data_IF_725303482413
#
_entry.id   IF_725303482413
#
_cell.length_a   1.000
_cell.length_b   1.000
_cell.length_c   1.000
_cell.angle_alpha   90.00
_cell.angle_beta   90.00
_cell.angle_gamma   90.00
#
_symmetry.space_group_name_H-M   'P 1'
#
loop_
_entity.id
_entity.type
_entity.pdbx_description
1 polymer ?
#
# COMPACT_ATOMS: atom_id res chain seq x y z
N UNK A 1 11.65 -14.21 -64.70
CA UNK A 1 10.51 -14.94 -64.26
C UNK A 1 11.23 -16.01 -63.00
N UNK A 2 11.27 -16.19 -62.41
CA UNK A 2 10.84 -15.46 -60.80
C UNK A 2 11.56 -15.54 -59.94
N UNK A 3 12.08 -14.35 -59.22
CA UNK A 3 12.58 -13.43 -57.65
C UNK A 3 10.98 -14.63 -57.10
N UNK A 4 11.30 -15.57 -55.98
CA UNK A 4 10.66 -16.09 -54.54
C UNK A 4 11.29 -17.22 -54.28
N UNK A 5 12.30 -17.09 -53.70
CA UNK A 5 12.74 -17.70 -52.67
C UNK A 5 13.91 -17.48 -51.82
N UNK A 6 13.81 -16.53 -51.57
CA UNK A 6 14.89 -15.69 -50.26
C UNK A 6 14.32 -14.67 -48.96
N UNK A 7 12.97 -15.90 -48.68
CA UNK A 7 11.67 -14.60 -46.90
C UNK A 7 11.65 -16.19 -46.38
N UNK A 8 12.97 -17.43 -46.59
CA UNK A 8 12.10 -18.36 -45.73
C UNK A 8 13.66 -19.25 -44.24
N UNK A 9 14.13 -18.07 -44.11
CA UNK A 9 15.53 -18.82 -43.52
C UNK A 9 15.85 -17.67 -42.62
N UNK A 10 14.60 -16.56 -41.89
CA UNK A 10 15.08 -15.54 -41.29
C UNK A 10 14.03 -15.45 -40.21
N UNK A 11 13.29 -16.83 -39.03
CA UNK A 11 12.01 -16.79 -38.42
C UNK A 11 12.08 -17.95 -37.72
N UNK A 12 13.16 -18.57 -37.04
CA UNK A 12 13.62 -19.66 -36.05
C UNK A 12 14.89 -18.98 -35.17
N UNK A 13 15.15 -18.29 -34.59
CA UNK A 13 15.73 -17.26 -33.77
C UNK A 13 15.51 -16.66 -33.14
N UNK A 14 14.50 -16.47 -31.79
CA UNK A 14 13.79 -15.90 -31.00
C UNK A 14 12.85 -16.66 -29.99
N UNK A 15 12.90 -18.09 -29.99
CA UNK A 15 12.34 -18.82 -29.24
C UNK A 15 12.85 -19.94 -28.15
N UNK A 16 13.87 -19.80 -27.39
CA UNK A 16 14.21 -20.68 -26.22
C UNK A 16 15.76 -20.10 -25.82
N UNK A 17 15.25 -19.57 -24.46
CA UNK A 17 15.76 -19.65 -23.13
C UNK A 17 14.99 -18.47 -22.18
N UNK A 18 13.91 -19.13 -21.99
CA UNK A 18 13.27 -19.18 -20.49
C UNK A 18 12.33 -19.90 -20.04
N UNK A 19 13.33 -21.37 -19.96
CA UNK A 19 12.65 -22.86 -19.05
C UNK A 19 13.82 -22.97 -18.38
N UNK A 20 13.90 -22.19 -17.62
CA UNK A 20 13.93 -22.92 -15.66
C UNK A 20 12.37 -23.33 -15.08
N UNK A 21 11.77 -23.87 -15.58
CA UNK A 21 10.73 -24.58 -15.35
C UNK A 21 11.09 -25.43 -14.21
N UNK A 22 11.53 -24.60 -12.67
CA UNK A 22 10.87 -25.61 -11.85
C UNK A 22 9.38 -26.24 -11.61
N UNK A 23 9.39 -27.46 -11.43
CA UNK A 23 7.77 -27.75 -11.43
C UNK A 23 7.19 -27.17 -10.48
N UNK A 24 6.74 -25.91 -10.28
CA UNK A 24 5.86 -25.07 -9.71
C UNK A 24 4.67 -24.91 -10.57
N UNK A 25 3.84 -25.76 -10.13
CA UNK A 25 2.43 -25.17 -11.19
C UNK A 25 2.11 -23.42 -10.98
N UNK A 26 2.11 -23.08 -12.05
CA UNK A 26 1.61 -21.65 -11.62
C UNK A 26 0.66 -21.39 -10.77
N UNK A 27 0.22 -20.57 -9.93
CA UNK A 27 -0.68 -19.86 -9.67
C UNK A 27 -1.85 -18.75 -10.27
N UNK A 28 -2.92 -19.54 -10.26
CA UNK A 28 -4.12 -18.71 -11.18
C UNK A 28 -4.71 -18.02 -10.18
N UNK A 29 -5.48 -16.76 -10.62
CA UNK A 29 -6.59 -16.31 -9.83
C UNK A 29 -7.97 -17.27 -9.35
N UNK A 30 -8.04 -17.72 -10.45
CA UNK A 30 -9.38 -18.78 -10.48
C UNK A 30 -8.62 -20.01 -9.23
N UNK A 31 -7.84 -20.48 -8.96
CA UNK A 31 -7.39 -21.02 -7.84
C UNK A 31 -6.60 -20.59 -7.18
N UNK A 32 -7.39 -18.96 -6.14
CA UNK A 32 -6.84 -18.61 -5.54
C UNK A 32 -7.07 -19.26 -4.19
N UNK A 33 -6.38 -19.56 -2.77
CA UNK A 33 -6.22 -19.97 -1.72
C UNK A 33 -7.34 -19.02 -0.75
N UNK A 34 -7.13 -17.89 -1.34
CA UNK A 34 -7.83 -17.02 -0.14
C UNK A 34 -8.71 -16.01 -1.29
N UNK A 35 -10.14 -15.27 -1.13
CA UNK A 35 -10.58 -14.70 -1.95
C UNK A 35 -11.53 -13.84 -1.09
N UNK A 36 -10.89 -12.37 -1.22
CA UNK A 36 -12.05 -11.65 -0.81
C UNK A 36 -12.46 -10.56 -1.16
N UNK A 37 -13.73 -9.69 -0.98
CA UNK A 37 -13.90 -8.69 -1.48
C UNK A 37 -13.38 -7.67 -0.96
N UNK A 38 -13.15 -6.20 -1.98
CA UNK A 38 -12.43 -5.13 -1.03
C UNK A 38 -13.20 -4.32 -1.41
N UNK A 39 -14.88 -4.27 -1.97
CA UNK A 39 -15.63 -3.59 -2.19
C UNK A 39 -15.37 -2.03 -2.95
N UNK A 40 -14.10 -1.89 -3.51
CA UNK A 40 -14.01 -1.01 -4.74
C UNK A 40 -12.78 -1.43 -5.20
N UNK A 41 -12.28 -0.43 -6.66
CA UNK A 41 -11.47 -0.63 -7.19
C UNK A 41 -10.52 0.39 -6.77
N UNK A 42 -9.39 -0.13 -6.24
CA UNK A 42 -8.49 1.15 -5.86
C UNK A 42 -7.90 2.23 -7.03
N UNK A 43 -8.10 3.16 -6.10
CA UNK A 43 -7.23 4.80 -7.16
C UNK A 43 -6.14 4.41 -7.52
N UNK A 44 -5.33 3.85 -7.00
CA UNK A 44 -4.16 4.04 -7.29
C UNK A 44 -3.25 2.46 -6.27
N UNK A 45 -2.08 1.92 -6.97
CA UNK A 45 -1.72 1.23 -6.05
C UNK A 45 0.09 1.59 -5.47
N UNK A 46 0.56 2.90 -5.58
CA UNK A 46 1.49 3.73 -5.57
C UNK A 46 0.89 4.56 -4.07
N UNK A 47 1.85 4.10 -3.18
CA UNK A 47 1.89 4.17 -1.53
C UNK A 47 1.69 5.61 -1.23
N UNK A 48 2.39 6.84 -2.35
CA UNK A 48 1.75 8.34 -2.39
C UNK A 48 1.22 8.44 -2.43
N UNK A 49 -0.13 8.01 -3.41
CA UNK A 49 -1.20 8.51 -4.18
C UNK A 49 -2.27 7.72 -3.67
N UNK A 50 -2.46 6.70 -2.75
CA UNK A 50 -3.76 6.22 -2.11
C UNK A 50 -4.34 7.18 -0.90
N UNK A 51 -5.26 7.08 -1.07
CA UNK A 51 -6.08 7.94 0.32
C UNK A 51 -7.27 7.06 1.29
N UNK A 52 -8.10 5.84 0.25
CA UNK A 52 -8.87 5.20 0.80
C UNK A 52 -8.73 3.81 1.46
N UNK A 53 -9.29 3.23 2.12
CA UNK A 53 -9.31 2.05 2.94
C UNK A 53 -9.27 0.42 2.39
N UNK A 54 -9.73 0.70 1.06
CA UNK A 54 -9.57 -0.28 0.03
C UNK A 54 -7.89 -0.08 -0.43
N UNK A 55 -7.28 0.50 -0.41
CA UNK A 55 -6.16 0.66 -0.90
C UNK A 55 -4.91 0.52 0.49
N UNK A 56 -5.59 0.97 1.36
CA UNK A 56 -4.59 0.43 2.36
C UNK A 56 -4.40 -1.02 2.55
N UNK A 57 -5.89 -1.88 2.62
CA UNK A 57 -5.90 -2.97 2.73
C UNK A 57 -4.98 -3.95 1.48
N UNK A 58 -4.66 -3.33 -0.06
CA UNK A 58 -3.73 -3.97 -0.53
C UNK A 58 -2.27 -3.42 -0.22
N UNK A 59 -2.40 -2.48 0.38
CA UNK A 59 -1.34 -2.00 0.99
C UNK A 59 -0.15 -3.24 2.08
N UNK A 60 -0.88 -3.37 2.85
CA UNK A 60 -0.77 -4.14 3.71
C UNK A 60 -0.27 -5.68 3.21
N UNK A 61 -0.36 -6.10 2.22
CA UNK A 61 -0.62 -7.21 1.28
C UNK A 61 0.82 -6.91 0.50
N UNK A 62 1.26 -5.74 -0.61
CA UNK A 62 2.03 -5.51 -1.48
C UNK A 62 3.52 -4.85 -0.99
N UNK A 63 3.29 -4.48 0.26
CA UNK A 63 4.46 -3.21 1.01
C UNK A 63 4.88 -3.77 2.64
N UNK A 64 5.29 -3.28 3.29
CA UNK A 64 5.74 -2.76 4.06
C UNK A 64 6.49 -1.65 4.99
N UNK A 65 6.00 -1.03 6.31
CA UNK A 65 6.83 0.20 6.41
C UNK A 65 7.72 0.09 7.45
N UNK A 66 7.91 1.18 8.08
CA UNK A 66 8.65 0.86 9.34
C UNK A 66 8.33 0.33 10.38
N UNK A 67 7.41 0.25 10.65
CA UNK A 67 6.36 -0.43 11.53
C UNK A 67 5.03 -0.60 10.85
N UNK A 68 4.37 -1.87 11.79
CA UNK A 68 2.95 -2.19 11.29
C UNK A 68 1.78 -2.06 12.43
N UNK A 69 0.81 -2.49 12.08
CA UNK A 69 -0.22 -2.38 13.22
C UNK A 69 -0.22 -3.72 13.53
N UNK A 70 -0.60 -4.08 15.10
CA UNK A 70 -1.05 -5.51 15.60
C UNK A 70 -2.93 -5.43 15.33
N UNK A 71 -3.07 -6.86 14.96
CA UNK A 71 -3.88 -6.69 14.49
C UNK A 71 -4.97 -6.98 15.54
N UNK A 72 -4.56 -6.85 17.09
CA UNK A 72 -5.72 -6.99 17.97
C UNK A 72 -5.76 -5.73 19.10
N UNK A 73 -4.48 -4.94 18.52
CA UNK A 73 -4.73 -3.46 19.67
C UNK A 73 -4.22 -2.45 18.42
N UNK A 74 -3.56 -2.51 17.07
CA UNK A 74 -4.16 -1.43 16.50
C UNK A 74 -2.28 -0.59 16.89
N UNK A 75 -1.61 -0.80 17.58
CA UNK A 75 -0.73 0.26 18.06
C UNK A 75 0.47 -0.88 17.29
N UNK A 76 1.20 0.29 16.80
CA UNK A 76 2.42 0.28 16.01
C UNK A 76 3.42 -1.16 16.67
N UNK A 77 3.84 -2.03 15.84
CA UNK A 77 4.67 -3.43 16.32
C UNK A 77 5.99 -3.44 15.34
N UNK A 78 6.84 -3.54 15.53
CA UNK A 78 7.90 -3.52 14.58
C UNK A 78 7.76 -4.17 13.29
N UNK A 79 8.08 -3.89 11.84
CA UNK A 79 8.10 -3.83 11.11
C UNK A 79 9.08 -4.09 10.16
N UNK A 80 9.68 -3.05 9.26
CA UNK A 80 11.28 -3.06 8.83
C UNK A 80 12.09 -2.70 9.87
N UNK A 81 11.75 -1.88 10.77
CA UNK A 81 12.25 -1.59 12.03
C UNK A 81 12.42 -2.48 12.72
N UNK A 82 13.29 -3.19 13.43
CA UNK A 82 13.74 -3.71 14.36
C UNK A 82 13.66 -3.46 16.04
N UNK A 83 13.93 -2.29 16.06
CA UNK A 83 13.88 -1.13 17.13
C UNK A 83 14.05 0.46 16.92
N UNK A 84 13.60 0.95 17.52
CA UNK A 84 14.36 2.35 17.55
C UNK A 84 14.72 3.06 18.83
N UNK A 85 15.31 4.51 18.72
CA UNK A 85 15.77 5.19 20.15
C UNK A 85 14.92 6.41 19.82
N UNK A 86 14.73 7.07 20.85
CA UNK A 86 14.16 8.28 21.16
C UNK A 86 15.36 9.35 21.57
N UNK A 87 15.40 10.46 21.04
CA UNK A 87 15.89 11.25 22.19
C UNK A 87 16.24 11.50 23.23
N UNK A 88 16.54 11.98 24.28
CA UNK A 88 16.35 12.94 25.69
C UNK A 88 14.90 13.88 25.26
N UNK A 89 15.07 14.92 24.33
CA UNK A 89 14.25 16.08 24.03
C UNK A 89 13.04 15.25 23.05
N UNK A 90 12.74 13.98 22.82
CA UNK A 90 11.67 13.33 22.21
C UNK A 90 11.74 13.72 20.72
N UNK A 91 13.00 15.06 19.96
CA UNK A 91 12.31 14.98 18.71
C UNK A 91 13.07 14.64 18.13
N UNK A 92 14.52 13.28 17.99
CA UNK A 92 15.22 12.76 16.74
C UNK A 92 14.64 11.18 17.44
N UNK A 93 13.96 10.70 16.47
CA UNK A 93 13.86 8.87 16.23
C UNK A 93 14.35 8.30 15.01
N UNK A 94 15.64 7.60 15.59
CA UNK A 94 16.34 6.75 15.24
C UNK A 94 15.87 5.16 14.81
N UNK A 95 15.53 4.75 13.62
CA UNK A 95 14.94 3.27 13.89
C UNK A 95 16.41 2.54 12.77
N UNK A 96 16.30 1.48 13.26
CA UNK A 96 17.35 0.59 12.95
C UNK A 96 16.88 -0.61 11.96
N UNK A 97 17.13 -0.88 10.96
CA UNK A 97 16.57 -1.37 10.06
C UNK A 97 16.99 -2.99 9.83
N UNK A 98 16.06 -4.28 9.77
CA UNK A 98 16.84 -5.48 9.40
C UNK A 98 17.07 -5.40 7.97
N UNK A 99 18.08 -6.34 7.49
CA UNK A 99 18.42 -6.45 6.05
C UNK A 99 17.21 -7.15 6.05
N UNK A 100 17.06 -6.64 4.20
CA UNK A 100 15.88 -6.80 3.75
C UNK A 100 15.90 -6.70 2.29
N UNK A 101 15.07 -6.96 1.33
CA UNK A 101 15.50 -6.97 -0.08
C UNK A 101 13.91 -6.74 -0.58
N UNK A 102 13.93 -6.27 -1.53
CA UNK A 102 12.68 -6.34 -2.66
C UNK A 102 12.46 -7.10 -3.22
N UNK A 103 11.01 -7.43 -3.95
CA UNK A 103 10.83 -8.37 -4.63
C UNK A 103 11.63 -8.74 -5.80
N UNK A 104 12.09 -7.90 -6.26
CA UNK A 104 13.37 -8.15 -7.15
C UNK A 104 14.62 -8.31 -7.15
N UNK A 105 14.99 -8.29 -5.49
CA UNK A 105 15.99 -9.15 -4.78
C UNK A 105 17.57 -8.00 -4.53
N UNK A 106 16.95 -6.48 -4.92
CA UNK A 106 18.00 -5.48 -4.85
C UNK A 106 17.39 -5.31 -3.19
N UNK A 107 18.62 -4.80 -2.23
CA UNK A 107 19.02 -4.54 -1.02
C UNK A 107 17.78 -3.30 -1.11
N UNK A 108 17.30 -3.52 0.32
CA UNK A 108 15.85 -2.26 0.86
C UNK A 108 16.80 -1.54 1.83
N UNK A 109 16.85 -0.41 1.42
CA UNK A 109 17.61 0.11 2.64
C UNK A 109 17.29 1.53 3.51
N UNK A 110 17.65 2.10 4.19
CA UNK A 110 17.10 3.18 4.50
C UNK A 110 16.96 4.43 3.55
N UNK A 111 18.19 4.78 2.60
CA UNK A 111 17.99 5.20 1.43
C UNK A 111 16.53 5.46 0.53
N UNK A 112 15.89 4.04 0.59
CA UNK A 112 14.69 4.02 -0.21
C UNK A 112 13.44 4.98 0.83
N UNK A 113 13.86 4.80 2.11
CA UNK A 113 12.87 5.79 2.77
C UNK A 113 13.04 7.22 3.22
N UNK A 114 14.42 7.61 2.63
CA UNK A 114 14.38 9.10 2.44
C UNK A 114 14.29 9.41 0.98
N UNK A 115 14.51 8.68 0.29
CA UNK A 115 13.91 8.85 -1.16
C UNK A 115 12.53 9.28 -2.02
N UNK A 116 12.19 7.72 -1.16
CA UNK A 116 10.65 8.05 -0.99
C UNK A 116 9.77 8.85 -0.48
N UNK A 117 10.43 9.36 0.83
CA UNK A 117 9.43 9.98 2.09
C UNK A 117 9.61 11.72 0.90
N UNK A 118 10.63 11.86 0.21
CA UNK A 118 11.47 13.44 -0.60
C UNK A 118 10.35 13.25 -1.38
N UNK A 119 9.77 11.97 -2.23
CA UNK A 119 9.35 11.98 -3.70
C UNK A 119 7.39 12.41 -3.40
N UNK A 120 7.31 11.69 -2.13
CA UNK A 120 5.79 11.97 -1.52
C UNK A 120 5.39 12.98 -1.21
N UNK A 121 6.74 13.71 -0.38
CA UNK A 121 6.80 15.19 0.04
C UNK A 121 6.28 16.42 -1.65
N UNK A 122 7.31 15.82 -2.25
CA UNK A 122 6.99 16.69 -3.38
C UNK A 122 5.65 17.36 -3.59
N UNK A 123 5.55 18.77 -4.15
CA UNK A 123 4.30 19.04 -4.27
C UNK A 123 3.66 18.44 -6.15
N UNK A 124 4.90 18.09 -6.91
CA UNK A 124 4.26 17.56 -8.15
C UNK A 124 3.43 16.20 -8.06
N UNK A 125 3.94 15.45 -7.17
CA UNK A 125 3.43 13.81 -6.54
C UNK A 125 2.16 14.03 -6.32
N UNK A 126 1.69 15.03 -5.48
CA UNK A 126 0.41 15.46 -5.36
C UNK A 126 -0.47 14.74 -4.40
N UNK A 127 0.27 14.09 -3.41
CA UNK A 127 0.04 13.33 -2.03
C UNK A 127 -0.60 14.05 -1.51
N UNK A 128 -2.08 13.94 -1.29
CA UNK A 128 -3.12 13.92 -0.50
C UNK A 128 -3.11 13.64 1.49
N UNK A 129 -1.81 12.88 1.68
CA UNK A 129 -1.86 12.54 3.12
C UNK A 129 -0.07 13.11 3.57
N UNK A 130 0.65 13.88 2.15
CA UNK A 130 2.01 14.60 2.54
C UNK A 130 1.89 15.53 3.53
N UNK A 131 0.38 15.77 4.47
CA UNK A 131 0.22 16.49 5.28
C UNK A 131 0.73 15.76 6.80
N UNK A 132 0.40 14.51 6.61
CA UNK A 132 0.74 14.21 7.79
C UNK A 132 2.22 13.71 8.29
N UNK A 133 3.29 13.39 7.02
CA UNK A 133 4.55 14.28 7.26
C UNK A 133 4.85 15.23 7.67
N UNK A 134 4.40 16.41 6.48
CA UNK A 134 4.19 17.67 7.21
C UNK A 134 4.18 18.39 8.80
N UNK A 135 3.19 17.55 9.10
CA UNK A 135 3.13 17.76 10.82
C UNK A 135 3.75 17.25 11.76
N UNK A 136 4.72 16.24 11.33
CA UNK A 136 5.42 15.95 12.28
C UNK A 136 6.68 16.07 12.12
N UNK A 137 7.64 15.96 10.84
CA UNK A 137 8.60 15.66 10.10
C UNK A 137 9.12 16.87 10.01
N UNK A 138 11.00 17.80 10.78
CA UNK A 138 11.21 18.79 10.54
C UNK A 138 11.44 19.54 9.22
N UNK A 139 10.30 20.22 8.68
CA UNK A 139 11.21 20.94 7.42
C UNK A 139 10.05 20.52 6.19
N UNK A 140 9.57 19.26 6.33
CA UNK A 140 8.56 18.44 5.48
C UNK A 140 7.32 19.02 4.84
N UNK A 141 6.52 20.31 5.86
CA UNK A 141 5.24 21.02 5.20
C UNK A 141 5.97 22.04 4.40
N UNK A 142 7.16 23.13 4.99
CA UNK A 142 7.75 23.68 4.17
C UNK A 142 8.26 23.39 2.40
N UNK A 143 8.72 22.15 2.34
CA UNK A 143 8.73 21.35 1.32
C UNK A 143 7.96 21.63 0.22
N UNK A 144 6.59 20.37 1.08
CA UNK A 144 5.61 20.53 0.79
C UNK A 144 4.61 21.06 -0.23
N UNK A 145 4.99 22.41 0.43
CA UNK A 145 4.57 23.53 -0.05
C UNK A 145 4.75 24.39 -1.08
N UNK A 146 6.20 23.81 -1.33
CA UNK A 146 7.05 24.23 -2.69
C UNK A 146 7.71 25.32 -1.90
N UNK A 147 7.48 26.19 -0.35
CA UNK A 147 8.02 27.41 0.36
C UNK A 147 9.79 26.93 0.24
N UNK A 148 10.33 25.84 0.53
CA UNK A 148 11.43 25.48 0.35
C UNK A 148 11.67 24.36 -0.44
N UNK A 149 12.85 24.07 -1.30
CA UNK A 149 12.49 23.20 -2.81
C UNK A 149 13.80 22.24 -2.37
N UNK A 150 14.67 22.65 -1.10
CA UNK A 150 16.04 21.58 -1.18
C UNK A 150 15.43 20.53 -0.23
N UNK A 151 15.62 19.21 -0.87
CA UNK A 151 15.45 18.30 -0.12
C UNK A 151 16.20 17.82 1.22
N UNK A 152 16.96 18.56 1.12
CA UNK A 152 17.65 18.22 2.68
C UNK A 152 17.32 19.03 3.43
N UNK A 153 16.18 20.21 3.46
CA UNK A 153 15.85 20.51 4.57
C UNK A 153 14.88 19.78 5.15
N UNK A 154 14.27 18.70 4.87
CA UNK A 154 13.10 17.92 5.02
C UNK A 154 14.39 16.68 6.36
N UNK A 155 13.89 16.77 7.73
CA UNK A 155 14.69 15.95 8.19
C UNK A 155 15.06 14.44 8.43
N UNK A 156 14.68 14.04 7.31
CA UNK A 156 14.65 12.55 7.50
C UNK A 156 16.39 12.28 6.54
N UNK A 157 17.57 11.39 6.98
CA UNK A 157 18.16 11.22 6.52
C UNK A 157 19.04 9.64 6.61
N UNK A 158 19.41 8.93 6.31
CA UNK A 158 19.88 7.84 6.19
C UNK A 158 21.52 7.82 6.88
N UNK A 159 21.80 7.33 8.17
CA UNK A 159 22.93 7.64 8.92
C UNK A 159 24.20 6.50 8.12
N UNK A 160 23.42 5.13 7.41
CA UNK A 160 23.89 4.49 6.70
C UNK A 160 23.31 3.52 6.24
N UNK A 161 23.14 2.63 5.99
CA UNK A 161 22.19 1.52 4.61
C UNK A 161 21.59 0.85 5.73
N UNK A 162 21.51 0.40 6.82
CA UNK A 162 20.40 0.07 7.73
C UNK A 162 19.66 1.00 9.22
N UNK A 163 20.10 2.34 8.93
CA UNK A 163 20.08 3.15 10.22
C UNK A 163 19.24 4.68 9.24
N UNK A 164 17.72 4.95 9.70
CA UNK A 164 17.06 6.25 9.38
C UNK A 164 17.34 7.09 10.38
N UNK A 165 17.50 8.11 10.74
CA UNK A 165 17.19 9.41 11.59
C UNK A 165 16.12 10.41 11.31
N UNK A 166 15.29 10.51 12.05
CA UNK A 166 13.94 11.12 11.75
C UNK A 166 14.08 12.32 12.47
N UNK A 167 14.38 14.13 12.28
CA UNK A 167 13.56 15.01 13.08
C UNK A 167 12.77 15.32 12.77
N UNK A 168 12.27 15.54 14.42
CA UNK A 168 10.64 16.26 14.75
C UNK A 168 10.41 17.62 14.45
N UNK A 169 9.23 18.23 14.06
CA UNK A 169 9.11 19.37 14.69
C UNK A 169 9.03 19.85 15.77
N UNK A 170 9.23 18.85 17.11
CA UNK A 170 8.71 18.75 18.29
C UNK A 170 8.27 17.29 19.35
N UNK A 171 8.60 17.52 20.29
CA UNK A 171 8.29 15.74 20.88
C UNK A 171 6.89 15.46 20.35
N UNK A 172 7.20 14.50 19.66
CA UNK A 172 6.01 13.28 19.05
C UNK A 172 5.54 12.17 19.46
N UNK A 173 5.59 11.62 20.38
CA UNK A 173 5.66 9.97 21.22
C UNK A 173 4.44 9.42 20.31
N UNK A 174 3.75 9.65 19.69
CA UNK A 174 2.93 9.11 18.71
C UNK A 174 3.39 9.21 17.12
N UNK A 175 4.15 9.59 16.67
CA UNK A 175 5.50 8.99 15.57
C UNK A 175 5.35 8.09 15.08
N UNK A 176 6.11 6.88 16.30
CA UNK A 176 6.44 5.47 15.95
C UNK A 176 4.55 4.90 15.16
N UNK A 177 3.93 5.06 15.70
CA UNK A 177 2.43 5.08 15.50
C UNK A 177 2.02 5.30 14.28
N UNK A 178 2.67 6.21 13.78
CA UNK A 178 2.65 6.92 12.59
C UNK A 178 2.91 6.71 11.73
N UNK A 179 4.28 5.75 11.63
CA UNK A 179 5.10 4.91 10.69
C UNK A 179 4.34 3.88 10.10
N UNK A 180 3.06 2.93 10.68
CA UNK A 180 2.45 2.16 10.46
C UNK A 180 1.65 2.60 8.95
N UNK A 181 1.28 4.01 9.05
CA UNK A 181 0.59 4.46 7.98
C UNK A 181 1.35 4.35 6.64
N UNK A 182 0.15 3.82 5.23
CA UNK A 182 0.86 3.38 4.07
C UNK A 182 1.72 5.62 3.52
N UNK A 183 1.35 6.39 4.09
CA UNK A 183 1.83 7.35 3.58
C UNK A 183 3.71 8.05 3.83
N UNK A 184 3.99 6.78 5.02
CA UNK A 184 5.54 6.58 5.29
C UNK A 184 6.22 5.61 4.58
N UNK A 185 5.19 4.72 3.62
CA UNK A 185 5.90 3.22 3.28
C UNK A 185 7.68 3.39 2.57
N UNK A 186 8.26 2.89 2.22
CA UNK A 186 9.36 2.75 1.16
C UNK A 186 9.22 2.70 -0.12
N UNK A 187 9.72 3.48 -0.82
CA UNK A 187 9.44 3.34 -2.33
C UNK A 187 10.39 2.75 -3.16
N UNK A 188 10.00 2.14 -4.04
CA UNK A 188 11.31 1.20 -4.94
C UNK A 188 11.44 2.22 -5.96
N UNK A 189 12.62 3.07 -5.61
CA UNK A 189 12.83 4.22 -6.48
C UNK A 189 13.48 3.93 -7.65
N UNK A 190 14.23 2.66 -7.73
CA UNK A 190 14.97 2.42 -9.39
C UNK A 190 14.22 1.84 -10.04
N UNK A 191 12.40 1.55 -9.58
CA UNK A 191 11.61 1.25 -10.49
C UNK A 191 10.30 2.37 -11.02
N UNK A 192 10.31 3.37 -10.03
CA UNK A 192 9.63 4.59 -10.34
C UNK A 192 10.33 5.32 -11.25
N UNK A 193 11.64 5.40 -11.30
CA UNK A 193 12.67 6.19 -12.25
C UNK A 193 12.69 5.48 -12.75
N UNK A 194 12.54 4.37 -13.19
CA UNK A 194 12.53 3.58 -15.06
C UNK A 194 10.97 3.57 -15.73
N UNK A 195 10.30 3.39 -15.00
CA UNK A 195 8.35 3.33 -15.16
C UNK A 195 7.71 4.23 -15.13
N UNK A 196 8.17 5.19 -14.71
CA UNK A 196 7.31 6.30 -14.07
C UNK A 196 5.92 5.97 -13.53
N UNK A 197 4.68 6.38 -13.66
CA UNK A 197 3.63 5.77 -12.93
C UNK A 197 3.11 4.31 -13.98
N UNK A 198 3.67 3.56 -14.83
CA UNK A 198 3.70 2.27 -15.08
C UNK A 198 4.19 1.61 -14.03
N UNK A 199 5.23 1.68 -12.86
CA UNK A 199 5.57 1.15 -11.69
C UNK A 199 4.35 0.42 -11.34
N UNK A 200 3.53 0.65 -10.89
CA UNK A 200 2.64 -0.04 -10.28
C UNK A 200 1.91 -1.25 -11.19
N UNK A 201 1.95 -1.57 -12.76
CA UNK A 201 1.60 -2.27 -13.42
C UNK A 201 2.22 -3.90 -13.10
N UNK A 202 1.74 -4.78 -13.28
CA UNK A 202 2.19 -6.14 -12.64
C UNK A 202 3.39 -6.52 -13.49
N UNK A 203 4.02 -5.92 -14.61
CA UNK A 203 5.01 -6.36 -15.57
C UNK A 203 6.57 -5.67 -14.60
N UNK A 204 6.10 -4.45 -13.98
CA UNK A 204 6.64 -4.07 -13.49
C UNK A 204 6.59 -3.42 -11.84
N UNK A 205 5.97 -4.14 -11.04
CA UNK A 205 6.07 -3.84 -9.51
C UNK A 205 6.82 -4.54 -9.25
N UNK A 206 7.41 -3.87 -7.75
CA UNK A 206 8.05 -4.09 -7.33
C UNK A 206 7.72 -3.53 -5.24
N UNK A 207 7.35 -5.01 -4.39
CA UNK A 207 7.24 -4.39 -3.49
C UNK A 207 8.22 -5.09 -2.35
N UNK A 208 7.84 -4.80 -1.15
CA UNK A 208 8.47 -5.54 -0.28
C UNK A 208 7.60 -6.33 0.87
N UNK A 209 6.71 -6.12 0.57
CA UNK A 209 5.76 -6.90 1.27
C UNK A 209 5.42 -8.73 1.64
N UNK A 210 4.28 -9.19 1.88
CA UNK A 210 4.41 -10.60 2.12
C UNK A 210 3.68 -11.04 0.64
N UNK A 211 3.04 -9.95 -0.09
CA UNK A 211 2.93 -10.75 -1.28
C UNK A 211 3.11 -9.69 -2.03
N UNK A 212 2.97 -10.18 -3.71
CA UNK A 212 3.48 -9.01 -4.79
C UNK A 212 2.59 -9.56 -5.45
N UNK A 213 2.31 -8.52 -6.41
CA UNK A 213 1.11 -7.81 -7.65
C UNK A 213 1.41 -8.87 -8.72
N UNK A 214 0.50 -10.27 -9.02
CA UNK A 214 0.77 -10.77 -10.91
C UNK A 214 -0.22 -10.73 -11.24
N UNK A 215 -1.29 -10.23 -10.71
CA UNK A 215 -2.24 -9.61 -12.26
C UNK A 215 -3.20 -8.66 -11.58
N UNK A 216 -3.66 -7.37 -12.62
CA UNK A 216 -4.97 -6.30 -12.15
C UNK A 216 -5.36 -6.66 -13.29
N UNK A 217 -6.83 -6.94 -12.98
CA UNK A 217 -8.00 -6.90 -14.02
C UNK A 217 -8.77 -5.60 -13.58
N UNK A 218 -8.68 -4.51 -13.98
CA UNK A 218 -9.64 -3.17 -13.60
C UNK A 218 -10.79 -3.64 -13.39
N UNK A 219 -11.46 -2.98 -12.40
CA UNK A 219 -13.04 -3.30 -11.85
C UNK A 219 -13.08 -4.93 -11.79
N UNK A 220 -12.56 -5.77 -11.71
CA UNK A 220 -12.66 -7.09 -11.43
C UNK A 220 -12.10 -7.93 -10.49
N UNK A 221 -10.39 -8.09 -10.51
CA UNK A 221 -9.35 -8.29 -9.47
C UNK A 221 -8.17 -7.47 -9.16
N UNK A 222 -7.80 -7.76 -8.08
CA UNK A 222 -6.28 -7.78 -7.96
C UNK A 222 -6.05 -9.53 -7.45
N UNK A 223 -4.64 -9.95 -8.66
CA UNK A 223 -4.09 -10.86 -7.71
C UNK A 223 -2.61 -10.87 -7.09
N UNK A 224 -2.14 -11.50 -5.90
CA UNK A 224 -1.06 -11.43 -5.52
C UNK A 224 -0.71 -12.99 -4.99
N UNK A 225 0.67 -12.59 -4.88
CA UNK A 225 0.76 -14.31 -4.88
C UNK A 225 2.38 -14.27 -4.03
N UNK A 226 2.52 -14.82 -3.32
CA UNK A 226 3.84 -14.90 -1.78
C UNK A 226 4.78 -14.62 -2.11
N UNK A 227 5.49 -13.25 -1.98
CA UNK A 227 7.00 -12.88 -2.03
C UNK A 227 7.70 -13.94 -1.17
N UNK A 228 8.48 -14.32 -1.70
CA UNK A 228 9.81 -15.44 -1.13
C UNK A 228 11.12 -14.63 -0.65
N UNK A 229 10.70 -13.18 -1.24
CA UNK A 229 11.97 -12.48 -0.31
C UNK A 229 11.69 -11.87 0.69
N UNK A 230 10.17 -12.21 1.07
CA UNK A 230 9.69 -11.22 2.10
C UNK A 230 10.36 -11.81 3.57
N UNK A 231 11.20 -10.80 4.13
CA UNK A 231 11.75 -10.93 5.32
C UNK A 231 11.27 -12.10 6.54
N UNK A 232 9.50 -12.02 6.03
CA UNK A 232 9.07 -12.94 7.05
C UNK A 232 8.41 -13.85 6.59
N UNK A 233 8.95 -14.20 5.04
CA UNK A 233 8.09 -15.09 4.39
C UNK A 233 7.89 -16.87 4.75
N UNK A 234 8.37 -17.37 5.80
CA UNK A 234 8.31 -18.12 6.37
C UNK A 234 6.95 -18.56 7.42
N UNK A 235 6.51 -17.17 8.07
CA UNK A 235 5.37 -17.16 8.59
C UNK A 235 3.98 -16.93 7.71
N UNK A 236 4.04 -15.95 6.43
CA UNK A 236 3.28 -16.14 5.56
C UNK A 236 2.53 -17.53 4.74
N UNK A 237 1.56 -18.25 4.99
CA UNK A 237 0.99 -19.27 5.11
C UNK A 237 0.17 -19.45 3.59
N UNK A 238 -0.37 -18.29 3.02
CA UNK A 238 -0.89 -18.30 2.15
C UNK A 238 -0.01 -18.11 0.71
N UNK A 239 -0.43 -18.75 0.11
CA UNK A 239 0.76 -18.92 -1.75
C UNK A 239 -0.21 -17.55 -2.69
N UNK A 240 -1.42 -17.50 -2.29
CA UNK A 240 -2.16 -16.24 -3.26
C UNK A 240 -3.01 -15.55 -2.76
N UNK A 241 -3.55 -14.84 -3.18
CA UNK A 241 -4.31 -13.93 -1.97
C UNK A 241 -5.14 -13.11 -3.93
N UNK A 242 -6.82 -13.46 -3.77
CA UNK A 242 -7.63 -12.95 -4.82
C UNK A 242 -8.74 -11.45 -4.23
N UNK A 243 -8.37 -10.53 -4.55
CA UNK A 243 -9.10 -9.07 -4.16
C UNK A 243 -9.91 -8.60 -4.97
N UNK A 244 -11.53 -9.24 -5.10
CA UNK A 244 -12.14 -8.21 -6.13
C UNK A 244 -12.70 -6.95 -5.40
N UNK A 245 -13.51 -6.31 -6.72
CA UNK A 245 -13.51 -5.11 -6.56
C UNK A 245 -15.20 -4.90 -6.86
N UNK A 246 -15.77 -5.83 -6.03
CA UNK A 246 -17.88 -5.50 -5.70
C UNK A 246 -17.66 -4.50 -5.16
N UNK A 247 -18.73 -3.47 -5.66
CA UNK A 247 -19.44 -2.75 -4.77
C UNK A 247 -20.46 -2.94 -4.79
N UNK A 248 -21.37 -3.70 -4.91
CA UNK A 248 -22.79 -3.99 -4.64
C UNK A 248 -22.26 -5.66 -3.02
N UNK A 249 -23.08 -4.99 -1.92
CA UNK A 249 -23.41 -5.72 -1.15
C UNK A 249 -23.83 -6.89 -1.22
N UNK A 250 -25.13 -7.15 -1.55
CA UNK A 250 -25.86 -7.86 -2.07
C UNK A 250 -25.15 -9.08 -2.84
N UNK A 251 -24.46 -8.63 -4.07
CA UNK A 251 -23.90 -9.89 -5.17
C UNK A 251 -22.60 -10.00 -4.24
N UNK A 252 -21.68 -9.63 -3.39
CA UNK A 252 -20.76 -9.70 -2.72
C UNK A 252 -20.91 -10.98 -1.34
N UNK A 253 -22.26 -10.56 -1.09
CA UNK A 253 -22.61 -11.44 0.15
C UNK A 253 -23.76 -13.11 -0.49
N UNK A 254 -23.65 -12.99 -1.72
CA UNK A 254 -24.73 -14.07 -2.44
C UNK A 254 -23.14 -14.86 -2.53
N UNK A 255 -22.32 -14.28 -3.86
CA UNK A 255 -21.23 -15.14 -3.94
C UNK A 255 -20.63 -15.60 -2.66
N UNK A 256 -20.14 -14.61 -0.81
CA UNK A 256 -19.74 -15.24 0.27
C UNK A 256 -20.73 -16.60 0.25
N UNK A 257 -21.80 -16.53 0.17
CA UNK A 257 -22.73 -17.74 0.78
C UNK A 257 -22.65 -18.95 0.05
N UNK A 258 -22.16 -18.76 -1.44
CA UNK A 258 -21.75 -19.94 -2.40
C UNK A 258 -20.30 -20.67 -2.28
N UNK A 259 -19.74 -19.58 -1.56
CA UNK A 259 -18.12 -20.25 -1.40
C UNK A 259 -17.38 -19.71 -2.28
N UNK A 260 -17.58 -18.56 -3.25
CA UNK A 260 -16.88 -18.12 -4.00
C UNK A 260 -16.18 -17.02 -3.60
N UNK A 261 -16.39 -16.40 -2.64
CA UNK A 261 -16.19 -15.52 -1.81
C UNK A 261 -15.28 -15.90 -0.48
N UNK A 262 -14.24 -16.04 0.52
CA UNK A 262 -14.15 -16.41 1.73
C UNK A 262 -13.94 -15.01 2.59
N UNK A 263 -13.99 -13.78 2.78
CA UNK A 263 -14.04 -12.83 3.37
C UNK A 263 -14.61 -11.76 2.70
N UNK A 264 -15.54 -10.99 3.46
CA UNK A 264 -16.23 -9.53 2.34
C UNK A 264 -16.46 -8.30 3.93
N UNK A 265 -15.83 -7.32 2.76
CA UNK A 265 -15.80 -6.35 3.79
C UNK A 265 -17.48 -5.68 4.62
N UNK A 266 -18.75 -5.77 4.23
CA UNK A 266 -19.68 -5.41 4.31
C UNK A 266 -20.65 -6.20 4.38
N UNK A 267 -21.52 -6.20 4.70
CA UNK A 267 -23.22 -6.75 4.65
C UNK A 267 -24.04 -6.25 4.49
N UNK A 268 -24.79 -6.69 3.43
CA UNK A 268 -26.60 -5.99 3.07
C UNK A 268 -27.18 -5.48 4.16
N UNK A 269 -27.47 -4.47 4.31
CA UNK A 269 -28.42 -3.44 5.52
C UNK A 269 -29.17 -3.71 5.64
N UNK A 270 -30.26 -4.42 4.78
CA UNK A 270 -31.82 -5.18 4.49
C UNK A 270 -31.90 -6.32 5.85
N UNK A 271 -30.29 -7.05 5.57
CA UNK A 271 -30.87 -8.43 6.56
C UNK A 271 -29.02 -8.47 7.46
N UNK A 272 -29.11 -7.13 7.49
CA UNK A 272 -27.83 -7.13 8.89
C UNK A 272 -28.71 -8.40 10.32
N UNK A 273 -29.86 -7.77 10.48
CA UNK A 273 -30.37 -8.40 12.12
C UNK A 273 -30.12 -10.02 11.80
N UNK A 274 -30.61 -10.75 10.54
CA UNK A 274 -30.40 -12.32 9.88
C UNK A 274 -28.74 -12.44 10.07
N UNK A 275 -28.06 -11.91 9.59
CA UNK A 275 -26.71 -12.28 9.15
C UNK A 275 -26.03 -12.04 10.66
N UNK A 276 -26.30 -11.13 12.08
CA UNK A 276 -25.60 -11.06 13.13
C UNK A 276 -25.68 -12.50 13.70
N UNK A 277 -27.02 -13.44 13.62
CA UNK A 277 -27.14 -14.75 14.11
C UNK A 277 -26.38 -15.59 13.47
N UNK A 278 -25.27 -15.18 12.17
CA UNK A 278 -24.49 -16.48 11.65
C UNK A 278 -23.19 -16.10 12.57
N UNK A 279 -22.23 -17.50 12.70
CA UNK A 279 -21.59 -17.65 13.42
C UNK A 279 -20.22 -17.45 12.42
N UNK A 280 -20.38 -16.84 11.21
CA UNK A 280 -19.32 -16.37 10.49
C UNK A 280 -19.39 -14.59 10.46
N UNK A 281 -20.50 -14.48 11.16
CA UNK A 281 -20.41 -12.80 11.29
C UNK A 281 -19.47 -12.60 12.22
N UNK A 282 -18.51 -11.36 12.12
CA UNK A 282 -17.64 -10.79 13.14
C UNK A 282 -17.80 -9.39 12.98
N UNK A 283 -18.05 -8.21 14.17
CA UNK A 283 -18.08 -7.24 14.33
C UNK A 283 -17.01 -6.57 15.11
N UNK A 284 -16.49 -5.78 14.77
CA UNK A 284 -15.09 -5.13 15.88
C UNK A 284 -15.54 -3.68 15.96
N UNK A 285 -15.04 -3.11 17.22
CA UNK A 285 -14.77 -1.49 16.98
C UNK A 285 -14.07 -1.13 16.34
N UNK A 286 -14.40 -0.05 15.73
CA UNK A 286 -13.21 0.75 14.39
C UNK A 286 -12.98 2.75 14.94
N UNK A 287 -11.94 3.06 14.84
CA UNK A 287 -11.92 4.04 15.31
C UNK A 287 -11.99 4.75 13.88
N UNK A 288 -13.51 5.02 13.92
CA UNK A 288 -14.14 5.91 12.63
C UNK A 288 -15.27 6.46 12.84
N UNK A 289 -15.57 7.57 11.77
CA UNK A 289 -16.56 8.27 12.58
C UNK A 289 -17.52 8.62 11.11
N UNK A 290 -18.41 7.90 10.48
CA UNK A 290 -19.27 8.41 9.84
C UNK A 290 -20.32 9.71 9.91
N UNK A 291 -19.81 10.69 8.81
CA UNK A 291 -20.06 12.32 9.23
C UNK A 291 -21.13 12.61 7.42
N UNK A 292 -21.72 13.84 7.41
CA UNK A 292 -21.65 14.22 6.31
C UNK A 292 -21.07 15.74 5.88
N UNK A 293 -19.83 15.77 5.38
CA UNK A 293 -19.64 17.05 4.43
C UNK A 293 -20.15 18.06 4.03
N UNK A 294 -20.08 19.02 4.81
CA UNK A 294 -20.62 20.07 4.29
C UNK A 294 -19.83 21.54 2.97
N UNK A 295 -19.70 21.66 1.97
CA UNK A 295 -18.92 22.43 1.55
C UNK A 295 -18.94 23.89 1.88
N UNK A 296 -18.43 24.19 2.91
CA UNK A 296 -18.53 25.45 3.45
C UNK A 296 -18.01 26.86 3.17
N UNK A 297 -17.71 26.56 1.73
CA UNK A 297 -17.81 27.56 0.26
C UNK A 297 -18.50 27.79 -0.69
N UNK A 298 -19.54 26.77 -0.38
CA UNK A 298 -20.33 26.69 -1.46
C UNK A 298 -21.89 27.61 -0.52
N UNK A 299 -22.55 28.45 -1.40
CA UNK A 299 -23.96 28.50 -0.73
C UNK A 299 -24.85 27.22 -0.91
N UNK A 300 -25.69 26.80 -0.08
CA UNK A 300 -26.46 27.55 1.17
C UNK A 300 -25.33 27.33 2.47
N UNK A 301 -24.24 26.38 1.99
CA UNK A 301 -23.64 25.78 3.26
C UNK A 301 -22.66 26.95 4.25
N UNK A 302 -22.36 28.10 3.22
CA UNK A 302 -21.52 29.14 3.87
C UNK A 302 -22.06 29.07 5.32
N UNK A 303 -23.25 29.33 4.68
CA UNK A 303 -23.81 29.72 6.36
C UNK A 303 -23.72 28.87 7.51
N UNK A 304 -23.18 29.39 8.41
CA UNK A 304 -23.51 28.70 9.79
C UNK A 304 -24.72 27.92 10.54
N UNK A 305 -25.65 28.94 10.20
CA UNK A 305 -26.87 28.90 11.06
C UNK A 305 -27.58 27.20 9.96
N UNK A 306 -27.19 27.00 8.53
CA UNK A 306 -27.86 26.29 7.50
C UNK A 306 -27.13 25.43 7.80
N UNK A 307 -25.83 25.05 8.18
CA UNK A 307 -25.63 24.10 8.70
C UNK A 307 -25.57 24.05 9.98
N UNK A 308 -25.74 24.27 11.26
CA UNK A 308 -26.63 24.13 12.14
C UNK A 308 -27.51 23.32 12.42
N UNK A 309 -28.99 23.82 11.55
CA UNK A 309 -30.01 23.50 11.10
C UNK A 309 -29.92 22.11 10.72
N UNK A 310 -29.17 21.28 10.45
CA UNK A 310 -28.69 19.96 9.63
C UNK A 310 -28.35 19.31 10.37
N UNK A 311 -27.44 19.20 11.62
CA UNK A 311 -26.69 18.65 12.22
C UNK A 311 -27.57 18.39 13.77
#
# INVERSE_FOLDING_TARGET
>A
MKKSLAILATMIALISSFAFANGQTQLTADKAEFIMNNGAEPQSLDPSLIQGVPEARLYMGLFEGLTIYDPKTSKAVPGLAEKWDISADGKTVTFHLRKSVWSDGKPLTAKDFVDGWIRTLKPETGSQYAYMMGMVIQGADDFNQGKNKDPNSVGVKALDENTLQVNLVGPSPYFVDMTAHQVFAPLPMHVINKWGDKWIQPEHFVGNGPFVLQEWKPQDYIFMVKNPKYWDAKNVKLNSVKVLAITDDKTAYNMFKKGEIDWTTNVPLDIIDEVKLLPTYQASPQLATYYYCFNNQRKPFDNPLVRQALS
#
